data_IF_345387643677
#
_entry.id   IF_345387643677
#
_cell.length_a   1.000
_cell.length_b   1.000
_cell.length_c   1.000
_cell.angle_alpha   90.00
_cell.angle_beta   90.00
_cell.angle_gamma   90.00
#
_symmetry.space_group_name_H-M   'P 1'
#
loop_
_entity.id
_entity.type
_entity.pdbx_description
1 polymer ?
#
# COMPACT_ATOMS: atom_id res chain seq x y z
N UNK A 1 10.80 -18.07 -2.18
CA UNK A 1 10.10 -17.30 -1.47
C UNK A 1 10.92 -15.64 -1.27
N UNK A 2 10.30 -15.05 -0.93
CA UNK A 2 10.58 -13.39 -0.43
C UNK A 2 11.47 -13.28 0.36
N UNK A 3 12.48 -12.64 0.37
CA UNK A 3 13.60 -12.43 1.37
C UNK A 3 14.09 -11.16 1.59
N UNK A 4 14.12 -10.67 2.68
CA UNK A 4 15.07 -8.90 2.58
C UNK A 4 15.58 -9.21 3.85
N UNK A 5 16.95 -8.12 4.17
CA UNK A 5 17.49 -8.26 4.88
C UNK A 5 17.98 -6.11 4.38
N UNK A 6 17.20 -5.85 5.97
CA UNK A 6 17.30 -4.31 6.03
C UNK A 6 16.58 -3.90 4.98
N UNK A 7 15.35 -4.54 4.16
CA UNK A 7 15.20 -3.03 3.44
C UNK A 7 15.11 -3.56 1.78
N UNK A 8 16.32 -4.59 1.98
CA UNK A 8 17.47 -4.85 0.99
C UNK A 8 16.91 -6.47 0.28
N UNK A 9 16.39 -6.71 -0.83
CA UNK A 9 16.37 -7.96 -1.26
C UNK A 9 14.88 -7.91 -2.11
N UNK A 10 13.81 -8.94 -2.18
CA UNK A 10 12.50 -9.06 -2.46
C UNK A 10 11.54 -9.16 -1.43
N UNK A 11 10.62 -9.21 -1.97
CA UNK A 11 9.27 -8.75 -1.12
C UNK A 11 7.74 -8.77 -2.09
N UNK A 12 6.95 -9.11 -1.68
CA UNK A 12 4.60 -9.11 -2.09
C UNK A 12 4.69 -7.85 -1.54
N UNK A 13 4.15 -6.95 -2.57
CA UNK A 13 3.43 -6.08 -2.49
C UNK A 13 2.05 -6.08 -3.42
N UNK A 14 0.73 -5.83 -3.09
CA UNK A 14 -0.07 -5.35 -3.69
C UNK A 14 -1.00 -6.07 -3.48
N UNK A 15 -2.22 -5.93 -3.26
CA UNK A 15 -3.46 -7.20 -3.04
C UNK A 15 -4.34 -6.89 -4.15
N UNK A 16 -4.75 -7.63 -5.33
CA UNK A 16 -5.85 -7.57 -6.38
C UNK A 16 -6.58 -8.56 -6.88
N UNK A 17 -7.36 -8.44 -7.38
CA UNK A 17 -8.26 -9.91 -8.24
C UNK A 17 -8.95 -10.73 -7.11
N UNK A 18 -9.20 -10.53 -5.91
CA UNK A 18 -9.13 -11.40 -5.11
C UNK A 18 -11.02 -12.39 -5.34
N UNK A 19 -10.47 -13.60 -4.75
CA UNK A 19 -11.31 -14.73 -5.65
C UNK A 19 -12.24 -14.91 -4.07
N UNK A 20 -13.30 -15.52 -4.41
CA UNK A 20 -13.75 -16.52 -3.07
C UNK A 20 -13.60 -17.52 -2.13
N UNK A 21 -12.06 -18.02 -2.92
CA UNK A 21 -11.09 -18.69 -1.85
C UNK A 21 -10.43 -17.76 -1.31
N UNK A 22 -10.12 -16.63 -1.59
CA UNK A 22 -10.00 -15.73 -0.30
C UNK A 22 -8.65 -15.49 -1.13
N UNK A 23 -7.96 -16.41 -2.31
CA UNK A 23 -6.83 -15.85 -3.27
C UNK A 23 -6.59 -14.55 -3.69
N UNK A 24 -5.40 -14.10 -3.95
CA UNK A 24 -5.53 -12.85 -4.65
C UNK A 24 -3.69 -12.61 -5.23
N UNK A 25 -4.22 -11.90 -6.03
CA UNK A 25 -3.02 -11.78 -7.17
C UNK A 25 -2.05 -10.46 -6.23
N UNK A 26 -0.60 -10.97 -5.90
CA UNK A 26 0.55 -10.11 -5.24
C UNK A 26 1.79 -10.23 -6.56
N UNK A 27 2.38 -8.81 -6.57
CA UNK A 27 3.56 -8.86 -7.25
C UNK A 27 4.74 -9.04 -6.14
N UNK A 28 5.57 -9.85 -7.05
CA UNK A 28 7.20 -10.06 -6.39
C UNK A 28 7.74 -8.63 -6.95
N UNK A 29 8.77 -7.75 -6.00
CA UNK A 29 9.47 -6.80 -6.17
C UNK A 29 10.83 -7.25 -5.35
N UNK A 30 11.68 -6.57 -6.46
CA UNK A 30 13.04 -5.54 -5.95
C UNK A 30 12.96 -5.19 -4.99
N UNK A 31 13.09 -5.06 -4.01
CA UNK A 31 13.15 -3.93 -2.99
C UNK A 31 14.69 -2.94 -2.60
N UNK A 32 14.52 -1.78 -2.43
CA UNK A 32 15.79 -1.34 -1.54
C UNK A 32 15.19 -0.26 -0.91
N UNK A 33 15.23 -0.60 0.49
CA UNK A 33 15.36 0.40 1.75
C UNK A 33 13.67 0.57 1.78
N UNK A 34 13.26 -0.95 1.62
CA UNK A 34 11.41 -1.29 1.84
C UNK A 34 11.10 -0.52 0.32
N UNK A 35 11.38 0.23 -0.39
CA UNK A 35 10.89 0.99 -1.72
C UNK A 35 10.88 -0.31 -3.23
N UNK A 36 9.86 -0.43 -3.72
CA UNK A 36 9.47 -1.03 -4.85
C UNK A 36 10.46 -0.68 -5.71
N UNK A 37 11.62 -1.06 -6.45
CA UNK A 37 12.18 -0.81 -7.74
C UNK A 37 12.21 -1.03 -8.64
N UNK A 38 12.14 -2.95 -8.97
CA UNK A 38 11.48 -3.64 -9.72
C UNK A 38 10.83 -4.29 -9.83
N UNK A 39 9.54 -4.46 -10.79
CA UNK A 39 8.37 -5.93 -10.57
C UNK A 39 9.12 -7.22 -10.96
N UNK A 40 9.56 -8.17 -10.40
CA UNK A 40 10.01 -9.40 -10.98
C UNK A 40 9.30 -10.43 -11.89
N UNK A 41 7.56 -10.68 -10.74
CA UNK A 41 6.90 -11.41 -11.60
C UNK A 41 5.66 -11.22 -10.39
N UNK A 42 4.35 -11.72 -11.01
CA UNK A 42 3.37 -12.05 -9.92
C UNK A 42 2.68 -13.34 -10.01
N UNK A 43 2.36 -13.47 -8.89
CA UNK A 43 1.73 -14.45 -8.10
C UNK A 43 0.31 -14.41 -7.59
N UNK A 44 -0.30 -15.62 -8.45
CA UNK A 44 -1.60 -15.58 -7.12
C UNK A 44 -1.19 -16.56 -5.90
N UNK A 45 -1.50 -15.89 -4.84
CA UNK A 45 -1.52 -16.79 -3.39
C UNK A 45 -2.64 -16.35 -2.80
N UNK A 46 -2.98 -17.72 -1.15
CA UNK A 46 -3.67 -17.36 -0.51
C UNK A 46 -3.02 -17.62 1.05
N UNK A 47 -3.21 -16.29 1.77
CA UNK A 47 -3.10 -16.40 3.00
C UNK A 47 -3.33 -17.38 3.62
N UNK A 48 -2.49 -18.50 4.26
CA UNK A 48 -2.77 -19.36 5.27
C UNK A 48 -2.43 -18.42 6.11
N UNK A 49 -3.44 -18.62 7.79
CA UNK A 49 -3.15 -17.81 9.03
C UNK A 49 -2.23 -18.96 9.72
N UNK A 50 -1.10 -18.41 9.85
CA UNK A 50 -0.26 -19.06 10.79
C UNK A 50 0.00 -18.38 12.11
N UNK A 51 -1.16 -18.45 13.45
CA UNK A 51 -0.91 -18.15 14.24
C UNK A 51 -0.33 -16.53 14.52
N UNK A 52 -0.01 -16.04 15.42
CA UNK A 52 0.36 -14.86 16.32
C UNK A 52 1.65 -14.01 15.90
N UNK A 53 2.40 -15.19 14.78
CA UNK A 53 3.79 -14.49 14.83
C UNK A 53 4.22 -14.69 13.00
N UNK A 54 3.78 -14.94 12.31
CA UNK A 54 3.74 -15.23 10.95
C UNK A 54 2.70 -15.41 9.90
N UNK A 55 2.93 -15.00 8.76
CA UNK A 55 1.76 -14.80 7.29
C UNK A 55 2.69 -15.61 6.69
N UNK A 56 1.69 -16.78 6.38
CA UNK A 56 2.60 -18.21 5.22
C UNK A 56 1.67 -17.72 4.20
N UNK A 57 2.00 -17.41 2.87
CA UNK A 57 1.96 -17.26 2.02
C UNK A 57 2.12 -18.47 1.19
N UNK A 58 0.77 -19.10 0.80
CA UNK A 58 0.71 -20.30 -0.56
C UNK A 58 0.58 -19.79 -1.50
N UNK A 59 2.00 -20.06 -2.23
CA UNK A 59 1.93 -19.84 -3.87
C UNK A 59 1.40 -21.03 -4.78
N UNK A 60 -0.36 -20.24 -5.26
CA UNK A 60 -0.49 -20.91 -5.86
C UNK A 60 -0.56 -21.44 -7.22
N UNK A 61 -0.33 -20.15 -7.91
CA UNK A 61 -0.16 -20.49 -9.61
C UNK A 61 0.99 -18.78 -9.86
N UNK A 62 1.96 -18.65 -10.39
CA UNK A 62 2.89 -17.70 -10.78
C UNK A 62 1.89 -17.23 -12.54
N UNK A 63 2.21 -16.27 -12.31
CA UNK A 63 1.32 -15.19 -13.61
C UNK A 63 2.28 -14.65 -14.35
N UNK A 64 1.86 -14.25 -15.27
CA UNK A 64 2.75 -12.94 -15.93
C UNK A 64 2.54 -11.83 -15.16
N UNK A 65 3.01 -10.86 -15.52
CA UNK A 65 3.13 -9.42 -14.88
C UNK A 65 1.74 -8.58 -14.67
N UNK A 66 1.16 -8.65 -13.81
CA UNK A 66 -0.07 -7.63 -13.33
C UNK A 66 0.65 -6.27 -13.96
N UNK A 67 0.67 -5.70 -15.02
CA UNK A 67 1.32 -4.49 -14.98
C UNK A 67 -0.08 -3.16 -14.54
N UNK A 68 -0.97 -3.34 -14.24
CA UNK A 68 -1.99 -2.39 -13.52
C UNK A 68 -1.79 -1.90 -11.93
N UNK A 69 -1.51 -3.78 -11.77
CA UNK A 69 -0.77 -3.74 -10.13
C UNK A 69 0.15 -2.78 -9.86
N UNK A 70 1.40 -2.94 -10.82
CA UNK A 70 2.65 -2.25 -10.91
C UNK A 70 2.74 -1.06 -11.12
N UNK A 71 1.83 -0.68 -12.13
CA UNK A 71 1.34 1.06 -12.38
C UNK A 71 0.93 1.62 -11.12
N UNK A 72 -0.04 1.32 -10.64
CA UNK A 72 -0.31 1.44 -9.42
C UNK A 72 -0.07 1.57 -8.09
N UNK A 73 1.04 0.29 -7.61
CA UNK A 73 2.04 0.43 -6.70
C UNK A 73 3.05 1.48 -7.04
N UNK A 74 3.57 1.86 -8.54
CA UNK A 74 4.24 2.70 -8.62
C UNK A 74 3.52 4.14 -8.07
N UNK A 75 2.72 4.49 -8.60
CA UNK A 75 1.56 5.83 -8.54
C UNK A 75 1.25 6.26 -6.70
N UNK A 76 1.55 4.98 -6.14
CA UNK A 76 0.94 5.33 -4.54
C UNK A 76 2.22 5.61 -4.03
N UNK A 77 3.46 4.54 -4.07
CA UNK A 77 4.38 5.05 -3.91
C UNK A 77 5.07 6.34 -3.99
N UNK A 78 5.23 6.43 -5.51
CA UNK A 78 6.56 7.33 -5.70
C UNK A 78 6.02 8.69 -5.97
N UNK A 79 4.47 8.92 -6.42
CA UNK A 79 3.50 9.99 -6.15
C UNK A 79 3.14 10.25 -4.74
N UNK A 80 1.53 9.54 -4.89
CA UNK A 80 0.70 9.63 -3.56
C UNK A 80 1.12 10.05 -2.21
N UNK A 81 2.30 8.96 -1.99
CA UNK A 81 3.08 9.40 -0.33
C UNK A 81 4.08 10.39 -0.26
N UNK A 82 4.92 10.89 -1.53
CA UNK A 82 5.72 12.06 -1.58
C UNK A 82 4.78 13.09 -1.40
N UNK A 83 3.89 13.13 -2.21
CA UNK A 83 2.96 14.07 -2.33
C UNK A 83 2.10 14.95 -1.25
N UNK A 84 1.67 13.51 -0.32
CA UNK A 84 1.09 13.77 1.05
C UNK A 84 2.26 14.19 1.94
N UNK A 85 3.55 13.73 2.17
CA UNK A 85 4.24 14.53 3.10
C UNK A 85 4.89 15.58 2.48
N UNK A 86 4.74 15.96 1.41
CA UNK A 86 4.79 17.51 0.60
C UNK A 86 3.46 18.61 1.32
N UNK A 87 2.16 17.96 1.40
CA UNK A 87 1.49 18.91 1.94
C UNK A 87 1.36 18.96 3.34
N UNK A 88 2.14 18.00 4.00
CA UNK A 88 2.16 17.90 5.55
C UNK A 88 3.29 18.89 6.02
N UNK A 89 4.62 18.62 5.08
CA UNK A 89 5.89 18.81 6.13
C UNK A 89 6.19 20.48 5.11
N UNK A 90 6.13 20.37 4.03
CA UNK A 90 6.84 21.34 3.50
C UNK A 90 6.52 22.99 3.78
N UNK A 91 7.10 23.91 4.45
CA UNK A 91 6.48 25.15 5.67
C UNK A 91 6.34 26.15 4.13
N UNK A 92 5.30 27.04 4.07
CA UNK A 92 5.64 28.42 3.08
C UNK A 92 6.51 29.28 3.16
N UNK A 93 6.61 29.93 2.03
CA UNK A 93 7.71 31.14 1.42
C UNK A 93 8.58 31.42 3.06
N UNK A 94 7.86 32.02 3.75
CA UNK A 94 7.81 32.53 5.41
C UNK A 94 8.40 31.43 6.66
N UNK A 95 8.98 30.43 5.98
CA UNK A 95 8.92 29.10 6.94
C UNK A 95 8.01 28.95 8.11
N UNK A 96 6.94 29.23 8.39
CA UNK A 96 6.12 28.83 8.81
C UNK A 96 5.28 27.13 8.92
N UNK A 97 5.30 26.02 9.70
CA UNK A 97 4.37 24.98 9.72
C UNK A 97 3.39 25.58 8.70
N UNK A 98 3.11 24.96 7.64
CA UNK A 98 2.14 25.20 6.59
C UNK A 98 0.47 25.25 7.43
N UNK A 99 0.15 26.00 7.14
CA UNK A 99 -2.05 26.69 7.61
C UNK A 99 -1.90 26.86 9.01
N UNK A 100 -1.39 28.46 9.21
CA UNK A 100 -2.08 29.23 10.14
C UNK A 100 -3.49 29.01 10.04
N UNK A 101 -4.12 28.05 10.99
CA UNK A 101 -5.61 28.02 10.88
C UNK A 101 -6.24 29.24 11.61
N UNK A 102 -5.97 29.94 11.62
CA UNK A 102 -6.99 31.38 12.85
C UNK A 102 -6.93 30.63 13.89
N UNK A 103 -8.68 31.06 14.15
CA UNK A 103 -9.08 30.91 15.49
C UNK A 103 -9.25 28.98 16.05
N UNK A 104 -9.66 28.31 14.81
CA UNK A 104 -9.78 27.17 15.22
C UNK A 104 -8.72 26.25 16.22
N UNK A 105 -9.33 24.84 17.15
CA UNK A 105 -8.60 24.57 18.40
C UNK A 105 -6.93 23.59 17.60
N UNK A 106 -5.83 23.80 18.02
CA UNK A 106 -4.21 23.16 17.94
C UNK A 106 -4.95 21.82 17.47
N UNK A 107 -5.88 21.34 18.07
CA UNK A 107 -6.04 19.33 18.12
C UNK A 107 -6.56 19.39 16.30
N UNK A 108 -7.02 20.28 16.14
CA UNK A 108 -8.23 20.08 14.88
C UNK A 108 -7.34 20.95 13.89
N UNK A 109 -6.43 21.88 13.96
CA UNK A 109 -5.74 21.95 13.17
C UNK A 109 -4.53 20.74 12.79
N UNK A 110 -4.25 20.43 14.07
CA UNK A 110 -2.93 18.76 13.55
C UNK A 110 -3.67 18.20 12.86
N UNK A 111 -4.83 17.96 13.13
CA UNK A 111 -5.74 16.25 12.58
C UNK A 111 -6.03 16.70 10.98
N UNK A 112 -6.47 18.01 10.58
CA UNK A 112 -6.64 18.60 9.05
C UNK A 112 -5.13 19.12 8.41
N UNK A 113 -4.03 19.19 9.55
CA UNK A 113 -2.53 19.29 8.73
C UNK A 113 -2.24 17.84 8.50
N UNK A 114 -2.25 16.79 9.11
CA UNK A 114 -2.25 15.05 8.73
C UNK A 114 -3.49 14.62 8.18
N UNK A 115 -4.39 14.99 7.51
CA UNK A 115 -5.16 14.60 6.87
C UNK A 115 -4.82 14.49 5.70
N UNK A 116 -3.90 14.69 4.75
CA UNK A 116 -3.62 13.65 3.46
C UNK A 116 -2.63 12.35 3.76
N UNK A 117 -2.06 12.44 5.08
CA UNK A 117 -0.92 11.47 5.24
C UNK A 117 -2.04 10.18 5.78
N UNK A 118 -3.02 10.60 6.46
CA UNK A 118 -3.93 9.40 7.20
C UNK A 118 -4.55 9.10 6.00
N UNK A 119 -5.50 9.93 4.96
CA UNK A 119 -6.04 9.32 3.92
C UNK A 119 -4.84 8.52 3.00
N UNK A 120 -3.86 8.75 2.69
CA UNK A 120 -3.58 7.63 1.73
C UNK A 120 -2.86 6.65 2.71
N UNK A 121 -2.23 6.24 4.20
CA UNK A 121 -2.15 5.59 4.53
C UNK A 121 -2.95 4.49 5.07
N UNK A 122 -4.30 5.24 5.06
CA UNK A 122 -5.80 4.36 4.78
C UNK A 122 -6.24 3.50 3.71
N UNK A 123 -6.32 4.16 2.87
CA UNK A 123 -6.42 4.25 1.36
C UNK A 123 -6.34 2.62 0.75
N UNK A 124 -4.59 1.90 0.57
CA UNK A 124 -5.00 0.50 0.03
C UNK A 124 -5.68 -0.11 1.75
N UNK A 125 -5.74 0.25 2.65
CA UNK A 125 -6.77 -0.87 3.44
C UNK A 125 -8.26 -0.78 3.21
N UNK A 126 -8.68 0.24 2.73
CA UNK A 126 -9.88 0.17 2.27
C UNK A 126 -10.48 -0.29 0.50
N UNK A 127 -9.62 0.17 0.25
CA UNK A 127 -9.61 -0.54 -1.08
C UNK A 127 -9.39 -2.34 -1.22
N UNK A 128 -8.49 -2.48 -0.69
CA UNK A 128 -8.50 -3.72 -0.59
C UNK A 128 -9.51 -4.56 0.38
N UNK A 129 -10.48 -3.88 1.34
CA UNK A 129 -11.74 -4.29 2.19
C UNK A 129 -12.45 -4.57 1.35
N UNK A 130 -12.78 -3.13 0.48
CA UNK A 130 -13.59 -3.06 -0.69
C UNK A 130 -13.78 -4.17 -1.55
N UNK A 131 -12.15 -4.28 -1.85
CA UNK A 131 -12.24 -5.79 -3.50
C UNK A 131 -12.43 -6.68 -2.75
N UNK A 132 -12.11 -7.54 -1.76
CA UNK A 132 -12.17 -8.83 -0.87
C UNK A 132 -13.57 -8.50 -0.45
N UNK A 133 -14.74 -7.69 -0.15
CA UNK A 133 -16.20 -7.71 0.21
C UNK A 133 -16.75 -8.18 -0.87
N UNK A 134 -16.59 -7.16 -2.42
CA UNK A 134 -16.70 -7.61 -3.44
C UNK A 134 -17.04 -8.71 -4.20
N UNK A 135 -15.44 -9.77 -3.90
CA UNK A 135 -15.47 -11.10 -4.40
C UNK A 135 -16.45 -12.38 -3.76
N UNK A 136 -16.40 -11.85 -2.86
CA UNK A 136 -17.23 -12.83 -2.18
C UNK A 136 -18.85 -12.71 -2.73
N UNK A 137 -19.21 -11.37 -3.14
CA UNK A 137 -20.49 -11.49 -3.59
C UNK A 137 -20.96 -12.25 -4.92
N UNK A 138 -19.24 -12.20 -5.93
CA UNK A 138 -19.86 -12.14 -7.33
C UNK A 138 -20.77 -13.94 -7.51
N UNK A 139 -21.75 -14.10 -8.22
CA UNK A 139 -22.47 -15.29 -8.46
C UNK A 139 -21.41 -16.67 -9.16
N UNK A 140 -21.69 -17.50 -9.76
CA UNK A 140 -20.86 -18.58 -9.90
C UNK A 140 -20.73 -18.78 -11.47
#
# INVERSE_FOLDING_TARGET
MAASINGFGSTYYGRRCFRRDGSYITTEWAIAATLPIFPMSSARVQDSRAGLGGRELYLIERLALDWVQVLTTYFYTYVMIPIAIYLTVIPDEAGHIPRDFGDVPWWLALLLQTAPLIIVALLPHVLRWIGAARARKRPR
#
